data_IF_299275186256
#
_entry.id   IF_299275186256
#
_cell.length_a   1.000
_cell.length_b   1.000
_cell.length_c   1.000
_cell.angle_alpha   90.00
_cell.angle_beta   90.00
_cell.angle_gamma   90.00
#
_symmetry.space_group_name_H-M   'P 1'
#
loop_
_entity.id
_entity.type
_entity.pdbx_description
1 polymer ?
#
# COMPACT_ATOMS: atom_id res chain seq x y z
N UNK A 1 -15.04 -19.00 -22.01
CA UNK A 1 -14.30 -20.32 -22.56
C UNK A 1 -13.79 -19.32 -23.88
N UNK A 2 -14.08 -18.34 -24.55
CA UNK A 2 -13.41 -17.96 -25.72
C UNK A 2 -12.14 -17.13 -25.56
N UNK A 3 -12.36 -16.07 -24.21
CA UNK A 3 -10.62 -15.40 -23.79
C UNK A 3 -9.78 -16.48 -23.87
N UNK A 4 -10.32 -17.49 -22.57
CA UNK A 4 -9.06 -19.04 -22.45
C UNK A 4 -8.69 -19.57 -23.81
N UNK A 5 -9.69 -19.91 -24.90
CA UNK A 5 -9.28 -20.46 -25.57
C UNK A 5 -7.94 -19.61 -26.44
N UNK A 6 -8.56 -17.83 -26.58
CA UNK A 6 -7.48 -17.21 -27.45
C UNK A 6 -6.27 -17.03 -26.71
N UNK A 7 -6.03 -17.29 -25.33
CA UNK A 7 -5.11 -17.11 -24.26
C UNK A 7 -3.42 -17.13 -25.38
N UNK A 8 -3.31 -18.10 -26.00
CA UNK A 8 -1.82 -18.58 -26.89
C UNK A 8 -1.95 -17.63 -27.83
N UNK A 9 -3.01 -17.32 -28.75
CA UNK A 9 -2.60 -16.09 -29.69
C UNK A 9 -2.86 -14.37 -28.78
N UNK A 10 -3.49 -14.12 -27.63
CA UNK A 10 -3.47 -13.09 -26.95
C UNK A 10 -1.86 -12.69 -26.24
N UNK A 11 -1.29 -13.76 -25.88
CA UNK A 11 0.06 -13.99 -25.14
C UNK A 11 1.04 -14.60 -26.24
N UNK A 12 1.07 -14.89 -27.55
CA UNK A 12 1.57 -15.23 -28.49
C UNK A 12 3.54 -15.37 -27.80
N UNK A 13 4.15 -13.90 -27.01
CA UNK A 13 5.04 -14.31 -26.95
C UNK A 13 5.33 -14.45 -25.55
N UNK A 14 4.40 -14.48 -24.48
CA UNK A 14 4.34 -14.93 -23.38
C UNK A 14 4.12 -14.22 -22.51
N UNK A 15 4.23 -14.23 -21.52
CA UNK A 15 4.03 -13.57 -20.18
C UNK A 15 5.36 -12.39 -19.65
N UNK A 16 4.96 -11.15 -19.83
CA UNK A 16 6.14 -10.45 -19.60
C UNK A 16 6.08 -10.24 -18.12
N UNK A 17 7.17 -9.99 -17.42
CA UNK A 17 7.31 -10.20 -15.81
C UNK A 17 8.22 -9.40 -15.45
N UNK A 18 7.83 -8.20 -14.72
CA UNK A 18 8.56 -7.39 -13.74
C UNK A 18 10.18 -8.08 -13.37
N UNK A 19 11.38 -7.34 -13.23
CA UNK A 19 12.65 -7.84 -12.72
C UNK A 19 13.07 -7.09 -11.48
N UNK A 20 13.32 -7.98 -10.64
CA UNK A 20 13.79 -7.39 -9.32
C UNK A 20 15.14 -6.43 -9.77
N UNK A 21 15.59 -5.48 -9.09
CA UNK A 21 16.07 -4.34 -8.85
C UNK A 21 15.79 -3.61 -10.45
N UNK A 22 14.90 -3.91 -11.07
CA UNK A 22 14.69 -3.35 -12.42
C UNK A 22 13.60 -2.25 -12.21
N UNK A 23 13.91 -0.52 -12.46
CA UNK A 23 11.97 -0.08 -12.43
C UNK A 23 11.84 -0.25 -14.07
N UNK A 24 10.86 -0.74 -14.36
CA UNK A 24 9.83 -1.25 -15.11
C UNK A 24 8.56 -0.82 -15.29
N UNK A 25 7.87 -0.78 -16.48
CA UNK A 25 5.88 -0.91 -16.35
C UNK A 25 5.84 -1.96 -17.44
N UNK A 26 5.06 -2.49 -16.64
CA UNK A 26 3.70 -3.54 -17.68
C UNK A 26 2.37 -2.49 -18.14
N UNK A 27 2.17 -2.33 -19.10
CA UNK A 27 0.90 -2.19 -19.52
C UNK A 27 0.01 -3.57 -20.28
N UNK A 28 -1.09 -3.28 -19.44
CA UNK A 28 -2.22 -4.66 -19.84
C UNK A 28 -3.30 -3.88 -20.54
N UNK A 29 -4.48 -4.26 -21.64
CA UNK A 29 -5.56 -3.76 -21.75
C UNK A 29 -6.48 -4.64 -20.67
N UNK A 30 -7.39 -4.40 -20.70
CA UNK A 30 -8.46 -4.75 -19.42
C UNK A 30 -9.14 -6.31 -20.44
N UNK A 31 -8.76 -6.60 -21.64
CA UNK A 31 -9.07 -7.80 -21.97
C UNK A 31 -8.22 -8.52 -21.50
N UNK A 32 -6.85 -7.99 -21.58
CA UNK A 32 -5.87 -9.03 -21.05
C UNK A 32 -5.73 -9.58 -19.62
N UNK A 33 -5.93 -8.24 -18.82
CA UNK A 33 -6.52 -8.62 -17.59
C UNK A 33 -7.84 -9.92 -17.37
N UNK A 34 -8.84 -9.40 -18.34
CA UNK A 34 -10.02 -10.33 -18.12
C UNK A 34 -9.46 -11.98 -18.57
N UNK A 35 -8.68 -12.00 -19.40
CA UNK A 35 -7.94 -13.58 -20.40
C UNK A 35 -7.14 -13.92 -18.84
N UNK A 36 -6.05 -13.22 -18.15
CA UNK A 36 -5.46 -13.82 -17.36
C UNK A 36 -5.90 -14.43 -15.69
N UNK A 37 -7.23 -13.11 -15.55
CA UNK A 37 -7.90 -14.02 -14.61
C UNK A 37 -9.04 -14.80 -14.94
N UNK A 38 -9.16 -14.78 -16.28
CA UNK A 38 -9.71 -16.33 -16.69
C UNK A 38 -9.28 -17.46 -16.65
N UNK A 39 -7.88 -17.26 -16.68
CA UNK A 39 -7.21 -18.64 -17.12
C UNK A 39 -7.32 -19.14 -15.56
N UNK A 40 -7.17 -18.12 -14.83
CA UNK A 40 -6.68 -18.07 -13.15
C UNK A 40 -8.26 -19.10 -12.64
N UNK A 41 -9.18 -18.46 -12.94
CA UNK A 41 -10.33 -19.22 -12.26
C UNK A 41 -10.40 -20.53 -12.86
N UNK A 42 -9.95 -20.92 -14.23
CA UNK A 42 -9.93 -22.22 -14.98
C UNK A 42 -8.62 -23.39 -14.07
N UNK A 43 -8.12 -22.73 -13.30
CA UNK A 43 -6.69 -23.39 -12.59
C UNK A 43 -5.70 -24.14 -13.66
N UNK A 44 -5.89 -22.53 -14.22
CA UNK A 44 -4.79 -22.59 -15.87
C UNK A 44 -3.47 -21.57 -15.50
N UNK A 45 -3.49 -21.04 -14.85
CA UNK A 45 -2.57 -20.25 -13.85
C UNK A 45 -1.66 -20.88 -12.59
N UNK A 46 -0.25 -20.70 -12.63
CA UNK A 46 0.69 -20.95 -11.81
C UNK A 46 0.64 -19.66 -11.26
N UNK A 47 0.53 -20.35 -9.77
CA UNK A 47 0.34 -19.13 -8.55
C UNK A 47 1.58 -19.39 -7.50
N UNK A 48 2.17 -18.95 -6.70
CA UNK A 48 3.71 -19.50 -6.40
C UNK A 48 3.81 -19.96 -4.65
N UNK A 49 2.53 -19.62 -4.22
CA UNK A 49 2.25 -19.93 -2.63
C UNK A 49 1.02 -20.40 -2.40
N UNK A 50 -0.15 -20.10 -3.38
CA UNK A 50 -2.04 -20.55 -2.88
C UNK A 50 -1.97 -20.50 -4.50
N UNK A 51 -2.98 -21.71 -4.79
CA UNK A 51 -3.92 -21.91 -5.94
C UNK A 51 -4.93 -21.01 -5.75
N UNK A 52 -5.11 -20.01 -6.87
CA UNK A 52 -6.27 -19.17 -7.45
C UNK A 52 -7.07 -19.89 -6.70
N UNK A 53 -7.69 -20.83 -7.16
CA UNK A 53 -8.90 -22.11 -7.16
C UNK A 53 -9.68 -22.22 -5.51
N UNK A 54 -8.27 -21.74 -4.80
CA UNK A 54 -8.83 -21.95 -3.25
C UNK A 54 -9.85 -21.01 -3.19
N UNK A 55 -9.53 -19.74 -3.36
CA UNK A 55 -10.57 -18.63 -3.06
C UNK A 55 -12.13 -19.02 -3.23
N UNK A 56 -12.54 -19.98 -4.11
CA UNK A 56 -13.87 -20.44 -4.68
C UNK A 56 -14.39 -21.34 -3.03
N UNK A 57 -13.29 -21.92 -2.07
CA UNK A 57 -14.00 -22.51 -1.12
C UNK A 57 -14.33 -21.80 -0.26
N UNK A 58 -13.90 -20.54 -0.19
CA UNK A 58 -15.57 -19.47 0.34
C UNK A 58 -16.09 -19.02 -0.06
N UNK A 59 -17.40 -18.90 0.55
CA UNK A 59 -18.40 -18.03 -0.31
C UNK A 59 -18.25 -16.91 -0.34
N UNK A 60 -17.80 -16.30 0.54
CA UNK A 60 -17.94 -14.29 0.55
C UNK A 60 -16.70 -14.02 -0.43
N UNK A 61 -15.74 -14.68 -0.68
CA UNK A 61 -14.66 -14.36 -1.77
C UNK A 61 -15.05 -14.98 -3.01
N UNK A 62 -16.04 -15.99 -3.36
CA UNK A 62 -16.64 -16.42 -4.73
C UNK A 62 -17.20 -15.35 -5.28
N UNK A 63 -18.23 -14.92 -4.02
CA UNK A 63 -19.07 -13.82 -4.45
C UNK A 63 -18.51 -12.56 -5.15
N UNK A 64 -17.23 -12.26 -4.13
CA UNK A 64 -16.09 -10.88 -4.91
C UNK A 64 -15.86 -11.50 -6.00
N UNK A 65 -15.18 -12.54 -6.47
CA UNK A 65 -14.76 -13.07 -7.58
C UNK A 65 -15.39 -13.24 -8.93
N UNK A 66 -16.91 -13.87 -8.68
CA UNK A 66 -18.12 -14.45 -9.85
C UNK A 66 -18.50 -13.05 -9.98
N UNK A 67 -19.15 -12.32 -9.18
CA UNK A 67 -19.41 -10.84 -9.50
C UNK A 67 -18.27 -9.69 -10.02
N UNK A 68 -17.28 -10.04 -9.88
CA UNK A 68 -16.30 -9.48 -11.25
C UNK A 68 -16.11 -9.96 -12.00
N UNK A 69 -16.14 -11.33 -12.95
CA UNK A 69 -16.43 -11.89 -13.84
C UNK A 69 -17.96 -11.71 -14.52
N UNK A 70 -18.65 -11.29 -13.79
CA UNK A 70 -20.02 -10.92 -14.51
C UNK A 70 -19.68 -9.64 -14.72
N UNK A 71 -19.24 -8.43 -14.07
CA UNK A 71 -19.35 -7.47 -14.37
C UNK A 71 -18.27 -7.16 -15.63
N UNK A 72 -17.33 -8.15 -15.75
CA UNK A 72 -16.11 -7.83 -16.80
C UNK A 72 -16.64 -7.96 -18.30
N UNK A 73 -17.08 -9.05 -18.36
CA UNK A 73 -17.87 -9.62 -19.49
C UNK A 73 -19.04 -8.85 -19.95
N UNK A 74 -19.83 -8.11 -18.92
CA UNK A 74 -20.40 -6.96 -19.45
C UNK A 74 -20.16 -5.80 -20.24
N UNK A 75 -19.03 -5.27 -19.38
CA UNK A 75 -17.92 -4.17 -19.89
C UNK A 75 -17.50 -4.72 -21.41
N UNK A 76 -16.62 -6.18 -21.44
CA UNK A 76 -16.06 -6.65 -22.80
C UNK A 76 -17.41 -6.56 -24.17
N UNK A 77 -18.33 -6.08 -23.84
CA UNK A 77 -19.63 -5.45 -24.69
C UNK A 77 -19.60 -4.23 -25.09
N UNK A 78 -18.75 -3.68 -24.48
CA UNK A 78 -19.18 -1.66 -24.54
C UNK A 78 -17.33 -1.72 -25.10
N UNK A 79 -17.61 -0.99 -26.12
CA UNK A 79 -16.45 -0.40 -27.00
C UNK A 79 -15.21 0.12 -26.67
N UNK A 80 -15.97 0.78 -25.27
CA UNK A 80 -14.60 1.54 -24.71
C UNK A 80 -14.13 0.61 -23.38
N UNK A 81 -14.26 -0.55 -23.51
CA UNK A 81 -13.51 -1.65 -22.91
C UNK A 81 -11.89 -2.19 -23.49
N UNK A 82 -11.84 -1.70 -24.62
CA UNK A 82 -10.75 -2.04 -25.29
C UNK A 82 -10.05 -1.02 -25.48
N UNK A 83 -9.89 0.42 -24.92
CA UNK A 83 -9.27 1.31 -24.97
C UNK A 83 -9.08 1.62 -23.07
N UNK A 84 -9.39 0.65 -22.34
CA UNK A 84 -8.84 0.96 -21.06
C UNK A 84 -7.79 0.10 -20.45
N UNK A 85 -6.94 0.35 -19.69
CA UNK A 85 -5.50 -0.21 -19.25
C UNK A 85 -5.65 -0.82 -17.73
N UNK A 86 -4.80 -1.74 -17.58
CA UNK A 86 -4.28 -1.46 -16.28
C UNK A 86 -2.93 -1.45 -16.30
N UNK A 87 -1.86 -0.58 -15.37
CA UNK A 87 -0.71 -0.41 -15.64
C UNK A 87 0.27 -0.59 -14.36
N UNK A 88 1.01 -1.24 -14.26
CA UNK A 88 1.81 -2.24 -13.36
C UNK A 88 3.22 -1.52 -13.65
N UNK A 89 3.90 -0.67 -12.24
CA UNK A 89 5.02 0.00 -12.01
C UNK A 89 5.43 -0.25 -11.69
N UNK A 90 6.95 -0.95 -11.64
CA UNK A 90 7.96 -1.65 -10.58
C UNK A 90 8.64 -0.32 -10.26
N UNK A 91 8.77 0.27 -9.28
CA UNK A 91 9.79 1.43 -9.00
C UNK A 91 10.75 0.74 -7.90
N UNK A 92 12.21 1.68 -8.35
CA UNK A 92 13.19 1.48 -7.61
C UNK A 92 13.82 2.28 -6.92
N UNK A 93 14.21 2.27 -6.02
CA UNK A 93 15.24 3.30 -5.47
C UNK A 93 17.21 3.56 -5.39
N UNK A 94 16.90 3.70 -6.80
CA UNK A 94 18.63 3.83 -7.05
C UNK A 94 19.74 4.66 -6.12
N UNK A 95 19.12 5.86 -6.07
CA UNK A 95 19.84 7.03 -4.99
C UNK A 95 19.36 6.75 -3.60
N UNK A 96 20.64 6.78 -2.90
CA UNK A 96 20.57 6.62 -1.29
C UNK A 96 20.31 7.65 -0.76
N UNK A 97 19.09 7.71 -0.04
CA UNK A 97 18.55 8.92 0.80
C UNK A 97 19.09 9.62 1.99
N UNK A 98 19.90 10.32 2.23
CA UNK A 98 20.36 10.49 3.34
C UNK A 98 19.32 11.52 3.81
N UNK A 99 18.51 11.00 4.87
CA UNK A 99 17.92 11.38 6.00
C UNK A 99 18.23 12.42 6.82
N UNK A 100 19.13 12.08 7.43
CA UNK A 100 20.02 13.19 8.60
C UNK A 100 20.07 14.72 8.00
N UNK A 101 20.09 14.84 6.20
CA UNK A 101 20.26 15.89 5.90
C UNK A 101 19.09 16.40 5.54
N UNK A 102 18.36 15.90 5.32
CA UNK A 102 16.48 16.46 5.06
C UNK A 102 16.21 17.58 5.58
N UNK A 103 16.62 19.01 5.48
CA UNK A 103 15.92 19.89 6.05
C UNK A 103 14.63 20.71 5.24
N UNK A 104 13.45 20.00 5.40
CA UNK A 104 12.78 19.70 5.05
C UNK A 104 11.27 19.73 5.72
N UNK A 105 10.41 20.53 6.04
CA UNK A 105 9.00 20.26 6.84
C UNK A 105 8.06 19.32 6.32
N UNK A 106 6.98 19.21 7.29
CA UNK A 106 6.67 18.54 7.41
C UNK A 106 4.87 18.61 6.23
N UNK A 107 4.36 18.18 5.23
CA UNK A 107 3.30 18.02 4.53
C UNK A 107 2.34 18.43 5.12
N UNK A 108 1.10 18.69 4.48
CA UNK A 108 -0.49 18.50 4.96
C UNK A 108 -0.87 16.84 5.16
N UNK A 109 -1.11 16.83 6.39
CA UNK A 109 -2.10 16.02 6.59
C UNK A 109 -3.46 16.22 7.24
N UNK A 110 -4.44 15.04 6.69
CA UNK A 110 -5.85 14.82 7.12
C UNK A 110 -5.61 13.76 7.84
N UNK A 111 -6.31 13.68 9.24
CA UNK A 111 -6.20 12.58 10.43
C UNK A 111 -7.75 12.46 10.36
N UNK A 112 -7.77 11.25 10.13
CA UNK A 112 -9.70 10.18 10.39
C UNK A 112 -9.41 9.73 11.34
N UNK A 113 -9.88 10.14 11.90
CA UNK A 113 -10.09 9.15 13.49
C UNK A 113 -11.62 8.42 13.55
N UNK A 114 -11.93 7.60 11.96
CA UNK A 114 -13.25 6.90 12.28
C UNK A 114 -13.05 5.92 11.58
N UNK A 115 -13.82 4.85 11.59
CA UNK A 115 -13.72 3.40 11.22
C UNK A 115 -14.04 3.20 9.67
N UNK A 116 -12.91 4.33 9.51
CA UNK A 116 -12.82 4.38 7.45
C UNK A 116 -11.56 3.59 6.75
N UNK A 117 -12.16 2.51 5.84
CA UNK A 117 -11.16 1.92 5.45
C UNK A 117 -10.22 2.68 4.36
N UNK A 118 -8.90 2.43 3.66
CA UNK A 118 -8.18 3.12 2.78
C UNK A 118 -8.83 3.34 1.13
N UNK A 119 -9.30 2.36 0.95
CA UNK A 119 -10.74 1.73 0.08
C UNK A 119 -11.50 2.95 -0.14
N UNK A 120 -12.42 3.33 0.81
CA UNK A 120 -13.36 4.48 0.71
C UNK A 120 -12.66 5.77 0.39
N UNK A 121 -10.91 6.21 0.44
CA UNK A 121 -10.61 7.48 -0.25
C UNK A 121 -10.52 7.28 -1.53
N UNK A 122 -11.62 7.97 -2.31
CA UNK A 122 -11.82 7.53 -3.87
C UNK A 122 -11.32 8.76 -4.24
N UNK A 123 -10.82 9.78 -3.61
CA UNK A 123 -9.95 10.97 -4.20
C UNK A 123 -8.87 10.57 -4.19
N UNK A 124 -8.08 9.78 -3.94
CA UNK A 124 -6.63 9.22 -3.35
C UNK A 124 -6.34 8.19 -4.04
N UNK A 125 -4.88 8.50 -4.33
CA UNK A 125 -3.78 7.14 -4.45
C UNK A 125 -3.98 6.22 -2.63
N UNK A 126 -4.21 5.24 -3.04
CA UNK A 126 -4.45 4.01 -2.05
C UNK A 126 -3.24 3.32 -1.55
N UNK A 127 -2.96 3.12 -0.57
CA UNK A 127 -1.53 2.44 0.08
C UNK A 127 -2.71 1.11 0.46
N UNK A 128 -1.93 0.15 -0.25
CA UNK A 128 -2.13 -1.33 0.09
C UNK A 128 -0.68 -2.07 1.25
N UNK A 129 -1.24 -2.48 2.02
CA UNK A 129 -0.25 -2.82 3.20
C UNK A 129 0.62 -4.50 2.81
N UNK A 130 1.36 -4.25 2.13
CA UNK A 130 1.60 -5.38 1.27
C UNK A 130 2.52 -6.40 1.84
N UNK A 131 2.56 -7.78 1.67
CA UNK A 131 3.74 -8.89 1.49
C UNK A 131 4.49 -8.27 0.30
N UNK A 132 5.91 -8.51 0.42
CA UNK A 132 6.98 -8.26 -0.42
C UNK A 132 6.67 -9.30 -1.61
N UNK A 133 6.33 -10.51 -1.52
CA UNK A 133 5.26 -10.96 -2.66
C UNK A 133 3.61 -10.67 -3.10
N UNK A 134 3.68 -9.42 -3.81
CA UNK A 134 2.13 -9.30 -4.25
C UNK A 134 1.23 -10.25 -4.14
N UNK A 135 0.07 -10.21 -3.19
CA UNK A 135 -1.16 -10.67 -2.49
C UNK A 135 -0.37 -11.76 -1.72
N UNK A 136 0.65 -11.82 -1.05
CA UNK A 136 1.23 -12.73 -0.12
C UNK A 136 0.89 -13.73 -0.19
N UNK A 137 0.57 -14.42 0.94
CA UNK A 137 -0.73 -15.91 0.88
C UNK A 137 -1.71 -15.58 0.34
N UNK A 138 -2.13 -16.13 -0.61
CA UNK A 138 -3.84 -15.30 -1.28
C UNK A 138 -4.58 -15.94 -0.31
N UNK A 139 -5.60 -14.81 -0.32
CA UNK A 139 -6.75 -15.04 0.70
C UNK A 139 -7.05 -16.51 1.49
N UNK A 140 -6.05 -17.12 2.13
CA UNK A 140 -6.74 -18.73 2.76
C UNK A 140 -8.36 -18.73 2.66
N UNK A 141 -8.78 -19.50 2.44
CA UNK A 141 -10.24 -19.92 2.52
C UNK A 141 -10.68 -20.16 3.85
N UNK A 142 -9.72 -19.95 4.85
CA UNK A 142 -10.32 -20.84 6.13
C UNK A 142 -9.15 -19.99 7.11
N UNK A 143 -7.86 -18.74 6.64
CA UNK A 143 -7.29 -18.22 7.62
C UNK A 143 -8.40 -16.59 7.38
N UNK A 144 -7.70 -16.34 8.28
CA UNK A 144 -7.80 -14.55 8.96
C UNK A 144 -7.00 -13.52 7.15
N UNK A 145 -8.58 -13.08 7.11
CA UNK A 145 -7.78 -11.90 6.14
C UNK A 145 -7.73 -10.83 6.44
N UNK A 146 -6.13 -10.30 5.99
CA UNK A 146 -6.18 -8.37 6.59
C UNK A 146 -6.28 -7.70 4.70
N UNK A 147 -5.41 -6.42 5.38
CA UNK A 147 -5.75 -5.58 4.43
C UNK A 147 -5.34 -5.47 3.31
N UNK A 148 -4.21 -6.58 2.70
CA UNK A 148 -3.88 -6.36 1.51
C UNK A 148 -5.02 -7.57 0.34
N UNK A 149 -5.39 -8.67 1.83
CA UNK A 149 -6.49 -9.47 1.08
C UNK A 149 -7.87 -9.23 0.65
N UNK A 150 -8.27 -8.13 1.25
CA UNK A 150 -9.20 -7.65 1.06
C UNK A 150 -9.16 -6.64 -0.06
N UNK A 151 -8.52 -6.00 0.21
CA UNK A 151 -7.69 -5.16 -1.61
C UNK A 151 -8.40 -6.31 -2.57
N UNK A 152 -7.50 -7.25 -2.74
CA UNK A 152 -7.47 -7.96 -3.81
C UNK A 152 -9.22 -8.67 -4.12
N UNK A 153 -10.03 -9.01 -2.94
CA UNK A 153 -10.99 -9.33 -3.30
C UNK A 153 -11.89 -8.41 -3.74
N UNK A 154 -11.79 -6.98 -3.25
CA UNK A 154 -12.72 -5.75 -3.84
C UNK A 154 -11.90 -5.03 -4.98
N UNK A 155 -11.00 -5.61 -5.30
CA UNK A 155 -10.04 -4.98 -6.63
C UNK A 155 -9.23 -6.24 -7.16
N UNK A 156 -10.70 -6.99 -7.80
CA UNK A 156 -10.00 -8.23 -8.37
C UNK A 156 -8.73 -8.40 -9.37
N UNK A 157 -8.79 -6.80 -9.68
CA UNK A 157 -7.60 -7.18 -11.55
C UNK A 157 -6.22 -6.86 -10.76
N UNK A 158 -5.63 -7.04 -9.72
CA UNK A 158 -4.47 -7.10 -8.27
C UNK A 158 -3.89 -8.65 -8.22
N UNK A 159 -4.83 -9.27 -8.77
CA UNK A 159 -4.26 -10.79 -8.87
C UNK A 159 -3.41 -11.01 -10.18
N UNK A 160 -3.17 -10.34 -11.12
CA UNK A 160 -2.56 -10.10 -12.09
C UNK A 160 -0.97 -9.74 -11.14
N UNK A 161 -0.84 -9.13 -10.83
CA UNK A 161 0.49 -8.82 -9.69
C UNK A 161 1.00 -9.76 -9.46
N UNK A 162 0.01 -10.72 -8.86
CA UNK A 162 0.87 -12.26 -8.56
C UNK A 162 1.45 -13.00 -9.63
N UNK A 163 0.97 -13.10 -10.42
CA UNK A 163 1.29 -13.60 -11.97
C UNK A 163 2.50 -13.03 -12.41
N UNK A 164 2.79 -11.68 -12.24
CA UNK A 164 3.42 -11.08 -13.05
C UNK A 164 4.76 -10.09 -12.61
N UNK A 165 4.67 -9.95 -10.99
CA UNK A 165 5.38 -9.65 -10.03
C UNK A 165 6.21 -10.39 -9.15
N UNK A 166 7.78 -10.32 -9.74
CA UNK A 166 8.43 -10.96 -8.65
C UNK A 166 8.39 -10.58 -7.40
N UNK A 167 8.86 -10.95 -5.92
CA UNK A 167 8.98 -10.33 -4.77
C UNK A 167 9.70 -9.39 -4.86
N UNK A 168 9.37 -8.05 -4.01
CA UNK A 168 9.94 -6.42 -3.99
C UNK A 168 11.03 -6.93 -2.80
N UNK A 169 12.02 -5.81 -3.35
CA UNK A 169 13.28 -5.85 -1.96
C UNK A 169 12.50 -4.62 -1.82
N UNK A 170 14.09 -4.73 -0.69
CA UNK A 170 13.77 -3.56 0.61
C UNK A 170 14.19 -1.82 -0.32
N UNK A 171 14.67 -1.71 -1.76
CA UNK A 171 14.50 -0.94 -2.27
C UNK A 171 13.46 -0.50 -3.63
N UNK A 172 12.35 -1.40 -3.15
CA UNK A 172 11.52 -1.35 -4.36
C UNK A 172 10.20 -1.13 -3.99
N UNK A 173 9.25 -0.64 -5.04
CA UNK A 173 7.60 -0.56 -4.11
C UNK A 173 6.84 -0.94 -6.05
N UNK A 174 5.89 -0.75 -5.94
CA UNK A 174 4.72 -1.29 -6.86
C UNK A 174 3.50 -0.31 -6.89
N UNK A 175 3.71 0.48 -7.89
CA UNK A 175 2.34 1.18 -8.26
C UNK A 175 1.33 0.39 -9.36
N UNK A 176 0.09 0.38 -8.92
CA UNK A 176 -1.26 -0.17 -9.66
C UNK A 176 -2.11 0.61 -10.20
N UNK A 177 -2.39 0.72 -11.41
CA UNK A 177 -3.03 2.06 -11.95
C UNK A 177 -4.37 1.35 -12.79
N UNK A 178 -5.97 2.28 -12.83
CA UNK A 178 -6.72 1.67 -14.09
C UNK A 178 -7.58 0.48 -13.21
N UNK A 179 -7.51 0.69 -11.62
CA UNK A 179 -8.13 -0.36 -10.72
C UNK A 179 -9.70 0.11 -10.81
N UNK A 180 -10.46 -1.24 -10.65
CA UNK A 180 -12.07 -1.14 -10.53
C UNK A 180 -12.01 -1.43 -9.43
N UNK A 181 -13.10 -0.96 -8.48
CA UNK A 181 -13.63 -1.49 -7.13
C UNK A 181 -14.70 -2.11 -7.79
N UNK A 182 -14.69 -3.23 -7.09
CA UNK A 182 -16.48 -3.64 -7.89
C UNK A 182 -16.97 -4.33 -6.50
N UNK A 183 -16.43 -5.03 -5.14
CA UNK A 183 -16.99 -5.21 -4.29
C UNK A 183 -17.09 -4.54 -2.81
N UNK A 184 -18.51 -3.99 -2.35
CA UNK A 184 -18.64 -3.89 -0.90
C UNK A 184 -18.41 -4.83 0.04
N UNK A 185 -17.97 -4.92 1.11
CA UNK A 185 -17.99 -5.51 2.49
C UNK A 185 -18.14 -4.86 3.66
N UNK A 186 -18.22 -5.85 4.61
CA UNK A 186 -18.02 -5.40 5.81
C UNK A 186 -17.24 -6.43 6.90
N UNK A 187 -16.89 -6.33 7.81
CA UNK A 187 -15.95 -7.08 8.61
C UNK A 187 -14.60 -6.86 8.55
N UNK A 188 -13.52 -7.58 9.25
CA UNK A 188 -12.81 -7.67 9.11
C UNK A 188 -11.89 -9.06 9.12
N UNK A 189 -10.71 -9.80 8.80
CA UNK A 189 -10.20 -11.56 9.86
C UNK A 189 -11.46 -12.07 8.91
N UNK A 190 -11.59 -12.92 9.91
CA UNK A 190 -12.78 -14.01 10.08
C UNK A 190 -14.39 -13.73 9.96
N UNK A 191 -14.98 -12.63 10.22
CA UNK A 191 -15.94 -11.88 9.99
C UNK A 191 -16.00 -11.09 8.62
N UNK A 192 -15.05 -10.91 7.59
CA UNK A 192 -15.79 -10.31 6.25
C UNK A 192 -16.80 -11.04 5.62
N UNK A 193 -17.56 -9.59 5.44
CA UNK A 193 -19.01 -10.75 4.44
C UNK A 193 -18.76 -9.57 3.31
N UNK A 194 -19.04 -10.44 2.23
CA UNK A 194 -19.52 -9.60 0.67
C UNK A 194 -21.02 -8.78 1.46
N UNK A 195 -21.25 -7.43 1.04
CA UNK A 195 -22.42 -6.65 1.33
C UNK A 195 -22.91 -6.28 -0.56
N UNK A 196 -22.45 -6.55 -1.23
CA UNK A 196 -22.92 -5.95 -2.45
C UNK A 196 -21.81 -5.97 -4.00
N UNK A 197 -22.40 -5.16 -4.42
CA UNK A 197 -21.69 -4.87 -5.67
C UNK A 197 -21.54 -3.49 -5.26
N UNK A 198 -19.89 -2.75 -6.01
CA UNK A 198 -20.13 -1.40 -5.92
C UNK A 198 -20.39 -0.85 -7.01
N UNK A 199 -21.03 0.21 -6.85
CA UNK A 199 -21.11 1.40 -8.34
C UNK A 199 -20.70 2.23 -8.70
N UNK A 200 -20.15 2.91 -7.68
CA UNK A 200 -19.38 4.32 -7.51
C UNK A 200 -18.20 4.49 -8.39
N UNK A 201 -18.22 3.39 -9.24
CA UNK A 201 -16.28 3.63 -9.53
C UNK A 201 -16.00 4.38 -10.56
N UNK A 202 -16.52 5.48 -10.78
CA UNK A 202 -16.51 6.71 -11.56
C UNK A 202 -14.95 7.08 -11.72
N UNK A 203 -13.84 6.85 -11.01
CA UNK A 203 -12.94 6.94 -10.54
C UNK A 203 -11.74 6.04 -10.77
N UNK A 204 -10.87 5.37 -11.99
CA UNK A 204 -9.31 5.10 -11.86
C UNK A 204 -8.67 4.77 -10.76
N UNK A 205 -8.28 3.95 -9.98
CA UNK A 205 -8.03 4.25 -8.99
C UNK A 205 -6.41 3.92 -9.12
N UNK A 206 -5.29 4.53 -8.35
CA UNK A 206 -4.03 3.88 -8.16
C UNK A 206 -3.88 3.21 -6.55
N UNK A 207 -3.44 1.98 -7.14
CA UNK A 207 -2.62 1.25 -5.28
C UNK A 207 -1.89 1.44 -5.38
N UNK A 208 -1.04 1.91 -4.71
CA UNK A 208 0.75 1.56 -4.23
C UNK A 208 1.13 0.80 -3.36
N UNK A 209 1.85 -0.21 -3.86
CA UNK A 209 2.27 -1.26 -2.51
C UNK A 209 3.58 -1.09 -1.69
N UNK A 210 3.59 -1.07 -0.18
CA UNK A 210 4.49 -1.19 0.13
C UNK A 210 4.95 -2.03 1.67
N UNK A 211 5.28 -3.01 1.48
CA UNK A 211 5.62 -3.91 2.57
C UNK A 211 6.58 -3.54 3.70
N UNK A 212 6.04 -3.22 5.07
CA UNK A 212 6.51 -2.89 5.88
C UNK A 212 7.40 -4.39 6.91
N UNK A 213 8.48 -4.26 7.01
CA UNK A 213 9.76 -5.26 8.26
C UNK A 213 8.74 -5.66 9.59
N UNK A 214 9.18 -7.52 9.78
CA UNK A 214 8.21 -7.32 10.83
C UNK A 214 9.03 -7.15 12.37
N UNK A 215 8.44 -6.51 12.86
CA UNK A 215 8.42 -5.93 14.20
C UNK A 215 8.58 -4.04 14.01
N UNK A 216 8.28 -3.54 12.69
CA UNK A 216 8.57 -2.48 12.30
C UNK A 216 10.54 -2.00 12.47
N UNK A 217 10.70 -0.50 12.64
CA UNK A 217 12.48 -0.37 12.79
C UNK A 217 12.90 -0.36 14.17
N UNK A 218 13.88 -1.30 14.20
CA UNK A 218 14.35 -1.32 15.63
C UNK A 218 16.28 -0.64 15.44
N UNK A 219 16.36 -0.27 14.55
CA UNK A 219 17.94 -0.10 14.76
C UNK A 219 17.54 1.31 13.30
N UNK A 220 18.77 1.46 12.86
CA UNK A 220 19.29 2.64 11.71
C UNK A 220 18.96 2.39 10.85
N UNK A 221 19.53 1.40 10.28
CA UNK A 221 19.25 0.73 9.00
C UNK A 221 17.65 0.08 8.61
N UNK A 222 17.06 -0.68 9.78
CA UNK A 222 15.59 -0.98 9.23
C UNK A 222 15.05 0.34 9.36
N UNK A 223 15.38 1.34 10.21
CA UNK A 223 14.22 2.67 9.87
C UNK A 223 14.95 3.41 8.51
N UNK A 224 16.20 3.29 8.16
CA UNK A 224 16.23 4.08 6.93
C UNK A 224 15.13 3.08 5.59
N UNK A 225 15.67 1.94 5.94
CA UNK A 225 14.55 0.68 5.00
C UNK A 225 13.43 1.06 5.35
N UNK A 226 12.44 1.46 6.33
CA UNK A 226 11.16 1.44 6.17
C UNK A 226 10.95 3.38 5.43
N UNK A 227 11.68 3.90 5.82
CA UNK A 227 11.17 5.73 5.21
C UNK A 227 11.69 5.33 4.00
N UNK A 228 12.59 4.27 3.53
CA UNK A 228 13.30 4.20 2.07
C UNK A 228 11.90 3.81 1.18
N UNK A 229 11.16 2.33 1.75
CA UNK A 229 10.08 2.50 1.33
C UNK A 229 8.83 2.59 1.28
N UNK A 230 8.75 3.19 2.17
CA UNK A 230 7.24 4.33 2.08
C UNK A 230 7.49 5.59 0.97
N UNK A 231 8.48 6.37 1.20
CA UNK A 231 9.30 7.10 0.29
C UNK A 231 8.87 6.61 -1.44
N UNK A 232 9.53 5.63 -1.39
CA UNK A 232 9.46 4.88 -3.10
C UNK A 232 7.52 5.09 -3.96
N UNK A 233 7.07 4.26 -2.25
CA UNK A 233 5.54 4.14 -2.66
C UNK A 233 4.92 5.45 -3.07
N UNK A 234 5.43 6.53 -2.16
CA UNK A 234 5.04 7.60 -2.33
C UNK A 234 5.31 8.56 -3.19
N UNK A 235 6.19 8.53 -3.87
CA UNK A 235 6.88 8.99 -4.90
C UNK A 235 6.27 9.07 -6.36
N UNK A 236 5.44 8.34 -6.41
CA UNK A 236 4.07 8.06 -7.27
C UNK A 236 4.08 9.37 -8.36
N UNK A 237 3.93 9.27 -9.73
CA UNK A 237 3.83 10.38 -10.10
C UNK A 237 2.24 10.41 -11.07
N UNK A 238 1.68 11.11 -9.79
CA UNK A 238 0.03 11.53 -9.67
C UNK A 238 -0.17 12.22 -8.46
N UNK A 239 -0.63 13.76 -8.80
CA UNK A 239 -0.97 14.91 -7.78
C UNK A 239 -1.90 14.48 -6.62
N UNK A 240 -2.65 12.91 -7.03
CA UNK A 240 -3.61 13.09 -5.66
C UNK A 240 -3.27 12.84 -4.40
N UNK A 241 -4.00 13.19 -3.31
CA UNK A 241 -3.11 12.89 -1.85
C UNK A 241 -2.98 11.06 -1.86
N UNK A 242 -2.24 11.23 -0.85
CA UNK A 242 -1.93 9.16 -0.62
C UNK A 242 -2.82 9.33 0.48
N UNK A 243 -3.79 7.82 0.57
CA UNK A 243 -4.67 7.57 1.43
C UNK A 243 -4.10 6.27 2.49
N UNK A 244 -3.54 6.79 3.43
CA UNK A 244 -2.76 5.43 4.04
C UNK A 244 -2.94 5.48 5.40
N UNK A 245 -2.68 4.49 6.44
CA UNK A 245 -3.00 4.32 7.85
C UNK A 245 -2.16 3.51 8.24
N UNK A 246 -2.27 2.40 9.18
CA UNK A 246 -1.45 1.96 10.48
C UNK A 246 -0.65 0.67 9.38
N UNK A 247 0.50 0.90 8.78
CA UNK A 247 1.06 0.08 7.95
C UNK A 247 1.94 -0.76 9.13
N UNK A 248 1.97 -1.75 8.84
CA UNK A 248 2.95 -2.83 9.56
C UNK A 248 2.59 -3.06 10.95
N UNK A 249 1.59 -2.27 11.03
CA UNK A 249 1.36 -2.26 12.97
C UNK A 249 0.37 -3.47 13.25
N UNK A 250 -0.73 -4.38 12.50
CA UNK A 250 -1.22 -5.42 12.68
C UNK A 250 -0.61 -6.23 12.93
N UNK A 251 -0.77 -7.47 11.74
CA UNK A 251 0.12 -8.71 11.64
C UNK A 251 1.77 -8.79 11.91
N UNK A 252 2.19 -7.30 11.40
CA UNK A 252 3.99 -7.35 11.78
C UNK A 252 4.18 -6.95 12.90
N UNK A 253 3.11 -6.25 13.42
CA UNK A 253 3.36 -6.28 14.92
C UNK A 253 4.62 -4.98 14.97
N UNK A 254 4.24 -4.42 14.45
CA UNK A 254 5.27 -2.62 14.00
C UNK A 254 4.35 -1.47 15.20
N UNK A 255 5.51 -0.42 15.50
CA UNK A 255 4.73 0.25 16.62
C UNK A 255 4.05 1.46 15.70
N UNK A 256 2.98 1.95 15.87
CA UNK A 256 1.54 2.93 15.59
C UNK A 256 2.29 3.89 15.31
N UNK A 257 3.14 4.43 16.73
CA UNK A 257 3.81 5.97 16.36
C UNK A 257 4.82 6.19 15.43
N UNK A 258 5.42 4.76 15.51
CA UNK A 258 6.81 4.95 14.99
C UNK A 258 6.40 5.08 13.37
N UNK A 259 5.68 3.91 12.96
CA UNK A 259 5.44 4.19 11.72
C UNK A 259 4.71 5.59 10.71
N UNK A 260 3.83 5.75 11.89
CA UNK A 260 3.48 7.34 11.67
C UNK A 260 4.05 8.32 11.47
N UNK A 261 4.67 8.47 11.91
CA UNK A 261 6.24 9.29 12.34
C UNK A 261 6.94 9.31 10.55
N UNK A 262 7.29 7.98 10.33
CA UNK A 262 8.30 7.32 9.31
C UNK A 262 7.38 7.70 7.88
N UNK A 263 5.88 7.44 8.07
CA UNK A 263 4.91 8.06 7.01
C UNK A 263 5.01 9.41 6.93
N UNK A 264 5.11 10.38 7.91
CA UNK A 264 5.43 11.68 7.73
C UNK A 264 6.25 12.04 7.14
N UNK A 265 7.44 11.48 7.41
CA UNK A 265 8.86 11.65 7.05
C UNK A 265 8.67 11.67 5.27
N UNK A 266 8.81 9.93 5.13
CA UNK A 266 8.46 9.53 3.33
C UNK A 266 7.44 10.83 2.69
N UNK A 267 6.64 11.38 2.84
CA UNK A 267 5.52 11.84 2.38
C UNK A 267 5.97 13.83 2.60
N UNK A 268 7.32 14.00 3.43
CA UNK A 268 7.59 15.48 3.23
C UNK A 268 8.64 15.11 2.39
N UNK A 269 9.25 14.41 2.05
CA UNK A 269 10.46 13.78 1.28
C UNK A 269 9.65 13.63 -0.15
N UNK A 270 8.75 12.73 -0.55
CA UNK A 270 7.85 12.77 -1.70
C UNK A 270 7.42 13.78 -2.10
N UNK A 271 7.11 15.19 -1.17
CA UNK A 271 5.99 16.09 -1.69
C UNK A 271 4.55 16.22 -1.73
N UNK A 272 4.37 14.95 -1.15
CA UNK A 272 2.83 14.36 -1.05
C UNK A 272 2.14 15.07 -0.12
N UNK A 273 0.89 15.34 -0.40
CA UNK A 273 -0.28 15.26 0.95
C UNK A 273 -0.81 14.07 1.78
N UNK A 274 -0.87 13.73 2.67
CA UNK A 274 -1.74 12.38 3.34
C UNK A 274 -2.97 12.34 4.23
N UNK A 275 -3.68 11.34 3.55
CA UNK A 275 -4.78 10.86 4.54
C UNK A 275 -4.74 10.24 4.66
N UNK A 276 -4.60 10.11 6.22
CA UNK A 276 -4.26 9.36 7.04
C UNK A 276 -5.56 8.23 8.33
N UNK A 277 -5.85 7.28 8.17
CA UNK A 277 -6.74 6.54 8.84
C UNK A 277 -6.62 6.39 10.24
N UNK A 278 -6.58 6.37 11.00
CA UNK A 278 -6.42 5.51 12.27
C UNK A 278 -7.01 4.56 12.51
N UNK A 279 -7.94 4.49 12.19
CA UNK A 279 -9.13 3.14 12.12
C UNK A 279 -9.54 3.62 13.61
N UNK A 280 -9.57 4.43 14.12
CA UNK A 280 -10.61 4.90 15.74
C UNK A 280 -9.36 4.03 16.46
N UNK A 281 -8.02 3.47 16.53
CA UNK A 281 -7.09 3.13 17.24
C UNK A 281 -7.09 3.76 18.48
N UNK A 282 -6.93 3.26 19.62
CA UNK A 282 -6.38 3.97 20.77
C UNK A 282 -4.73 3.74 21.03
N UNK A 283 -4.27 3.38 19.87
CA UNK A 283 -2.89 3.83 20.24
C UNK A 283 -2.60 4.75 18.90
N UNK A 284 -3.60 5.43 18.78
CA UNK A 284 -2.89 6.88 17.53
C UNK A 284 -3.87 7.99 18.45
N UNK A 285 -3.91 7.94 20.12
CA UNK A 285 -4.06 8.95 20.73
C UNK A 285 -2.96 9.95 21.35
N UNK A 286 -3.04 11.17 20.49
CA UNK A 286 -2.10 12.37 20.72
C UNK A 286 -1.45 12.53 19.13
N UNK A 287 -1.75 11.80 18.02
CA UNK A 287 -1.43 12.11 17.38
C UNK A 287 -1.78 13.04 15.74
N UNK A 288 -2.46 13.64 16.47
CA UNK A 288 -3.17 15.47 15.95
C UNK A 288 -2.51 16.46 16.56
N UNK A 289 -2.18 16.25 18.23
CA UNK A 289 -1.33 17.00 18.98
C UNK A 289 0.18 17.03 18.54
N UNK A 290 0.48 15.80 18.37
CA UNK A 290 1.72 15.56 18.38
C UNK A 290 2.26 16.16 16.66
N UNK A 291 1.62 16.09 15.67
CA UNK A 291 1.36 16.77 14.49
C UNK A 291 1.57 18.28 14.19
N UNK A 292 0.67 18.88 15.00
CA UNK A 292 0.28 20.41 15.18
C UNK A 292 1.42 20.58 15.76
N UNK A 293 1.66 20.28 16.95
CA UNK A 293 3.22 20.68 17.41
C UNK A 293 4.30 20.48 16.59
N UNK A 294 4.73 19.11 15.62
CA UNK A 294 5.58 19.49 14.54
C UNK A 294 5.71 21.00 13.80
N UNK A 295 4.17 20.93 13.33
CA UNK A 295 3.95 21.88 12.57
C UNK A 295 4.63 23.22 13.07
N UNK A 296 3.33 23.69 13.99
CA UNK A 296 3.94 24.80 14.79
C UNK A 296 5.53 25.16 14.82
N UNK A 297 5.86 23.99 15.32
CA UNK A 297 7.47 24.21 15.50
C UNK A 297 8.66 24.42 14.80
N UNK A 298 7.76 24.11 13.09
CA UNK A 298 8.97 24.25 12.35
C UNK A 298 9.98 22.98 12.12
N UNK A 299 9.01 21.59 12.74
CA UNK A 299 10.32 20.89 12.99
C UNK A 299 10.61 20.00 11.54
N UNK A 300 11.75 19.96 11.17
CA UNK A 300 12.23 19.29 10.29
C UNK A 300 12.55 17.63 10.36
N UNK A 301 12.30 16.60 9.36
CA UNK A 301 12.51 15.80 8.55
C UNK A 301 13.70 15.41 9.35
N UNK A 302 15.15 16.17 9.39
CA UNK A 302 16.48 15.95 10.02
C UNK A 302 15.85 15.60 11.46
N UNK A 303 15.35 16.11 12.19
CA UNK A 303 15.32 16.68 13.52
C UNK A 303 14.56 15.58 14.06
N UNK A 304 13.61 15.12 13.39
CA UNK A 304 12.72 13.71 13.12
C UNK A 304 13.56 12.75 13.25
N UNK A 305 14.05 12.55 12.29
CA UNK A 305 15.05 11.16 11.80
C UNK A 305 15.96 11.13 12.94
N UNK A 306 16.79 12.10 13.80
CA UNK A 306 18.18 12.49 14.73
C UNK A 306 17.26 12.02 15.90
N UNK A 307 16.06 12.39 16.07
CA UNK A 307 15.36 11.89 17.66
C UNK A 307 15.12 10.19 17.50
N UNK A 308 14.07 10.02 16.40
CA UNK A 308 14.10 8.16 15.92
C UNK A 308 15.37 7.70 16.14
N UNK A 309 16.45 7.93 15.61
CA UNK A 309 17.76 7.18 15.65
C UNK A 309 18.22 7.24 16.96
N UNK A 310 17.99 8.55 17.75
CA UNK A 310 18.47 8.35 19.43
C UNK A 310 18.15 7.16 20.14
N UNK A 311 16.87 7.59 20.05
CA UNK A 311 15.92 6.62 20.89
C UNK A 311 15.71 5.13 20.71
N UNK A 312 16.18 4.76 19.23
CA UNK A 312 16.83 3.59 19.01
C UNK A 312 17.67 2.95 19.44
N UNK A 313 18.83 3.81 19.27
CA UNK A 313 20.37 3.56 20.07
C UNK A 313 20.30 3.06 21.37
N UNK A 314 19.36 4.03 22.41
CA UNK A 314 19.05 4.20 23.58
C UNK A 314 18.15 3.35 23.80
N UNK A 315 17.84 2.29 23.32
CA UNK A 315 16.01 1.67 23.29
C UNK A 315 15.41 1.78 24.42
N UNK A 316 15.30 3.17 24.08
CA UNK A 316 14.05 4.21 24.54
C UNK A 316 12.48 3.52 24.22
N UNK A 317 11.71 4.21 24.38
CA UNK A 317 10.32 3.77 24.43
C UNK A 317 10.11 4.68 23.05
N UNK A 318 9.66 4.20 22.01
CA UNK A 318 9.27 5.61 20.87
C UNK A 318 7.71 5.94 20.77
N UNK A 319 7.48 7.13 21.20
CA UNK A 319 6.20 7.88 21.40
C UNK A 319 6.44 8.75 20.87
N UNK A 320 4.96 9.45 20.29
CA UNK A 320 4.74 10.83 19.75
C UNK A 320 5.07 11.74 21.32
N UNK A 321 5.10 11.50 22.12
CA UNK A 321 5.38 12.11 23.27
C UNK A 321 7.14 12.35 23.66
N UNK A 322 7.56 11.01 23.40
CA UNK A 322 8.85 11.11 23.21
C UNK A 322 9.80 11.70 22.37
N UNK A 323 9.10 11.77 21.90
CA UNK A 323 9.88 12.14 19.86
C UNK A 323 9.94 13.83 19.69
N UNK A 324 8.96 14.02 20.17
CA UNK A 324 8.94 15.72 20.52
C UNK A 324 9.71 16.21 21.89
N UNK A 325 9.73 15.57 22.80
CA UNK A 325 10.80 15.91 24.08
C UNK A 325 12.01 16.10 23.84
N UNK A 326 12.26 14.57 22.99
CA UNK A 326 13.49 14.99 22.24
C UNK A 326 14.02 15.69 21.63
N UNK A 327 13.03 16.30 20.46
CA UNK A 327 13.61 17.26 19.50
C UNK A 327 13.18 18.84 20.35
N UNK A 328 12.33 19.16 21.04
CA UNK A 328 12.48 20.48 21.95
C UNK A 328 13.83 20.28 22.83
N UNK A 329 14.13 19.24 23.37
CA UNK A 329 15.17 19.47 24.16
C UNK A 329 16.14 19.70 23.45
N UNK A 330 16.99 18.79 22.97
CA UNK A 330 17.65 19.15 21.75
C UNK A 330 18.06 20.22 21.45
N UNK A 331 16.77 21.46 20.83
CA UNK A 331 17.35 22.73 20.26
C UNK A 331 17.09 23.30 21.27
N UNK A 332 16.90 23.45 22.72
CA UNK A 332 17.17 23.80 24.09
C UNK A 332 18.45 24.15 23.73
N UNK A 333 19.30 22.87 24.07
CA UNK A 333 20.23 22.96 23.99
C UNK A 333 21.73 23.48 23.33
N UNK A 334 20.87 23.43 22.29
CA UNK A 334 21.76 23.83 20.74
C UNK A 334 21.78 25.60 20.89
N UNK A 335 20.65 26.05 21.23
CA UNK A 335 20.54 27.63 21.75
C UNK A 335 21.30 28.26 22.54
N UNK A 336 21.32 26.96 24.18
CA UNK A 336 22.05 27.69 25.23
C UNK A 336 23.75 26.94 24.70
N UNK A 337 24.03 26.52 23.57
CA UNK A 337 25.75 25.71 23.67
C UNK A 337 26.35 27.14 22.52
N UNK A 338 25.22 27.91 21.50
CA UNK A 338 25.70 29.03 20.77
C UNK A 338 25.43 30.52 21.49
N UNK A 339 25.22 30.81 22.54
CA UNK A 339 25.31 31.58 23.44
C UNK A 339 26.85 31.27 24.17
#
# INVERSE_FOLDING_TARGET
MLKVVNAPHIFASGLKLTKRGEASQIQLSKDEVLTLLSLSFFGLMEYKKTDFTELFKNTEFSRCLCHYYIWAFKQASCSSWYTKYLTIERRVLLEKIHWQKRKIQLNDLSIIDKHKGIEDFRDCIQVNFADPMPGGTLPSAVGDIVQEEILFLIYPELFVTCLLVPKLGDRESLAVHGLHRISNYEGYQTTFKWTGMFFDDSNEITIIFMDALIGGATDKKTLDRQLNKAFIAFSVTDSKPIATGNWGCGAFGGSFHQTAIIQLMAAAQAGVTLKYTTFSSKYMQGFELFYLSMIKNKITVKEMYTALVSLLLTKSVISFSSVEEFILKDRFYKELGSL
#
